data_IF_198811649503
#
_entry.id   IF_198811649503
#
_cell.length_a   1.000
_cell.length_b   1.000
_cell.length_c   1.000
_cell.angle_alpha   90.00
_cell.angle_beta   90.00
_cell.angle_gamma   90.00
#
_symmetry.space_group_name_H-M   'P 1'
#
loop_
_entity.id
_entity.type
_entity.pdbx_description
1 polymer ?
#
# COMPACT_ATOMS: atom_id res chain seq x y z
N UNK A 1 -21.47 1.32 -27.95
CA UNK A 1 -20.85 -0.22 -27.28
C UNK A 1 -21.19 -0.22 -25.63
N UNK A 2 -21.71 -0.79 -25.31
CA UNK A 2 -21.43 -1.13 -23.60
C UNK A 2 -20.18 -1.40 -23.29
N UNK A 3 -19.74 -0.47 -22.46
CA UNK A 3 -18.72 -1.33 -21.91
C UNK A 3 -18.87 -1.77 -20.45
N UNK A 4 -18.53 -3.43 -21.01
CA UNK A 4 -18.30 -4.28 -19.54
C UNK A 4 -17.11 -3.90 -18.44
N UNK A 5 -17.56 -3.48 -17.65
CA UNK A 5 -16.95 -3.70 -16.01
C UNK A 5 -15.88 -4.60 -16.05
N UNK A 6 -14.80 -5.20 -16.16
CA UNK A 6 -14.41 -6.23 -15.84
C UNK A 6 -14.12 -6.62 -14.59
N UNK A 7 -14.51 -5.90 -13.98
CA UNK A 7 -14.10 -6.50 -12.49
C UNK A 7 -15.84 -7.49 -11.70
N UNK A 8 -17.07 -7.06 -12.61
CA UNK A 8 -18.25 -7.83 -12.07
C UNK A 8 -18.37 -9.10 -12.75
N UNK A 9 -17.62 -9.33 -14.18
CA UNK A 9 -18.02 -10.52 -15.06
C UNK A 9 -17.08 -11.41 -14.89
N UNK A 10 -16.40 -12.26 -13.67
CA UNK A 10 -16.15 -13.68 -14.09
C UNK A 10 -17.05 -14.35 -15.40
N UNK A 11 -16.14 -14.69 -16.82
CA UNK A 11 -16.76 -15.49 -17.56
C UNK A 11 -16.32 -16.78 -16.82
N UNK A 12 -17.31 -17.04 -16.44
CA UNK A 12 -17.92 -18.58 -15.93
C UNK A 12 -17.93 -19.38 -17.47
N UNK A 13 -17.64 -20.35 -17.64
CA UNK A 13 -18.49 -21.11 -19.00
C UNK A 13 -19.51 -21.03 -18.88
N UNK A 14 -19.82 -20.99 -20.05
CA UNK A 14 -21.37 -20.55 -20.47
C UNK A 14 -22.65 -22.47 -20.36
N UNK A 15 -23.09 -21.47 -19.03
CA UNK A 15 -24.10 -23.03 -18.44
C UNK A 15 -24.98 -23.11 -20.52
N UNK A 16 -25.32 -24.29 -20.50
CA UNK A 16 -26.48 -24.47 -21.18
C UNK A 16 -27.29 -25.13 -20.33
N UNK A 17 -28.20 -23.59 -20.46
CA UNK A 17 -29.87 -23.60 -19.48
C UNK A 17 -30.39 -22.15 -20.14
N UNK A 18 -31.67 -22.18 -19.75
CA UNK A 18 -32.60 -20.97 -20.14
C UNK A 18 -31.85 -19.61 -19.36
N UNK A 19 -32.06 -18.91 -20.03
CA UNK A 19 -31.61 -17.60 -19.76
C UNK A 19 -32.94 -16.92 -19.08
N UNK A 20 -32.90 -17.04 -17.55
CA UNK A 20 -33.87 -16.63 -17.03
C UNK A 20 -34.19 -15.15 -16.79
N UNK A 21 -33.02 -14.45 -16.57
CA UNK A 21 -32.82 -12.71 -17.12
C UNK A 21 -31.82 -11.99 -18.05
N UNK A 22 -32.25 -11.34 -18.45
CA UNK A 22 -30.59 -10.27 -19.08
C UNK A 22 -30.60 -9.38 -18.63
N UNK A 23 -29.72 -8.32 -17.90
CA UNK A 23 -29.41 -7.40 -17.42
C UNK A 23 -29.09 -6.55 -18.43
N UNK A 24 -29.10 -5.76 -19.35
CA UNK A 24 -28.63 -4.71 -20.22
C UNK A 24 -28.22 -3.80 -19.39
N UNK A 25 -27.29 -3.44 -18.90
CA UNK A 25 -26.32 -2.02 -18.72
C UNK A 25 -26.02 -1.52 -19.73
N UNK A 26 -26.27 -0.51 -20.06
CA UNK A 26 -26.45 0.35 -21.35
C UNK A 26 -25.59 1.41 -20.58
N UNK A 27 -24.32 1.98 -20.60
CA UNK A 27 -23.75 3.63 -20.70
C UNK A 27 -24.93 4.40 -20.75
N UNK A 28 -25.72 5.51 -19.89
CA UNK A 28 -26.40 6.83 -20.61
C UNK A 28 -24.81 7.28 -20.89
N UNK A 29 -25.45 8.51 -21.51
CA UNK A 29 -24.57 9.32 -22.35
C UNK A 29 -24.31 10.46 -20.98
N UNK A 30 -22.64 10.60 -20.90
CA UNK A 30 -21.74 11.41 -20.47
C UNK A 30 -23.11 12.40 -19.40
N UNK A 31 -23.13 11.84 -18.00
CA UNK A 31 -23.86 12.41 -17.05
C UNK A 31 -22.95 13.14 -16.70
N UNK A 32 -22.76 14.55 -17.28
CA UNK A 32 -22.16 15.99 -16.41
C UNK A 32 -22.51 15.94 -14.88
N UNK A 33 -22.26 15.15 -14.28
CA UNK A 33 -22.60 15.64 -12.49
C UNK A 33 -21.63 16.43 -12.49
N UNK A 34 -21.44 17.90 -11.26
CA UNK A 34 -20.76 18.05 -11.06
C UNK A 34 -19.84 17.14 -10.01
N UNK A 35 -18.79 17.39 -9.78
CA UNK A 35 -17.82 17.04 -9.12
C UNK A 35 -18.11 17.07 -7.82
N UNK A 36 -18.82 15.82 -7.01
CA UNK A 36 -18.99 16.25 -5.64
C UNK A 36 -17.71 15.08 -4.99
N UNK A 37 -17.01 15.80 -4.16
CA UNK A 37 -15.85 15.56 -3.17
C UNK A 37 -16.16 14.39 -2.23
N UNK A 38 -15.12 13.51 -2.09
CA UNK A 38 -15.74 12.25 -0.71
C UNK A 38 -16.07 12.96 0.27
N UNK A 39 -16.96 11.98 0.85
CA UNK A 39 -18.02 12.12 2.13
C UNK A 39 -17.11 11.45 3.25
N UNK A 40 -15.78 12.04 3.87
CA UNK A 40 -15.33 11.57 4.39
C UNK A 40 -15.00 12.55 5.49
N UNK A 41 -15.85 12.54 6.92
CA UNK A 41 -15.75 14.00 7.55
C UNK A 41 -14.29 13.38 8.58
N UNK A 42 -13.74 14.70 8.92
CA UNK A 42 -12.55 14.28 9.73
C UNK A 42 -12.85 14.04 11.25
N UNK A 43 -12.27 12.82 11.92
CA UNK A 43 -12.97 12.38 13.23
C UNK A 43 -12.88 13.87 14.46
N UNK A 44 -13.62 13.20 15.15
CA UNK A 44 -14.10 14.66 16.54
C UNK A 44 -12.64 14.30 17.01
N UNK A 45 -12.24 13.05 17.39
CA UNK A 45 -10.93 12.55 18.37
C UNK A 45 -9.88 12.29 17.50
N UNK A 46 -8.99 13.45 16.38
CA UNK A 46 -8.03 12.70 15.61
C UNK A 46 -7.67 14.02 14.88
N UNK A 47 -7.48 13.72 13.30
CA UNK A 47 -7.29 14.34 12.25
C UNK A 47 -7.28 13.62 10.92
N UNK A 48 -7.55 14.43 10.06
CA UNK A 48 -7.54 14.17 8.93
C UNK A 48 -6.49 14.71 7.99
N UNK A 49 -5.58 14.07 7.02
CA UNK A 49 -5.06 14.18 6.10
C UNK A 49 -5.24 13.88 4.35
N UNK A 50 -5.15 14.09 3.24
CA UNK A 50 -5.61 14.41 2.00
C UNK A 50 -4.48 14.35 0.86
N UNK A 51 -4.64 13.92 0.22
CA UNK A 51 -4.44 13.98 -1.31
C UNK A 51 -5.84 14.74 -2.07
N UNK A 52 -5.20 16.17 -2.31
CA UNK A 52 -6.82 16.64 -3.00
C UNK A 52 -7.10 16.30 -4.32
N UNK A 53 -8.36 16.65 -4.75
CA UNK A 53 -8.84 16.16 -6.14
C UNK A 53 -7.66 16.47 -7.46
N UNK A 54 -7.14 15.45 -8.09
CA UNK A 54 -6.39 15.76 -9.32
C UNK A 54 -6.96 14.90 -10.03
N UNK A 55 -6.61 15.25 -11.63
CA UNK A 55 -6.80 14.72 -12.72
C UNK A 55 -6.03 13.75 -12.98
N UNK A 56 -6.52 12.20 -13.50
CA UNK A 56 -6.26 10.90 -14.23
C UNK A 56 -6.08 11.24 -15.67
N UNK A 57 -5.55 11.46 -16.39
CA UNK A 57 -5.72 11.67 -18.16
C UNK A 57 -6.43 10.02 -18.74
N UNK A 58 -7.18 10.20 -20.11
CA UNK A 58 -7.99 9.17 -20.24
C UNK A 58 -6.90 8.00 -20.93
N UNK A 59 -6.71 6.55 -20.86
CA UNK A 59 -6.18 5.70 -20.88
C UNK A 59 -4.48 5.73 -20.40
N UNK A 60 -4.50 6.23 -19.13
CA UNK A 60 -3.15 6.75 -18.21
C UNK A 60 -3.92 6.18 -17.06
N UNK A 61 -2.31 5.77 -16.63
CA UNK A 61 -1.72 5.75 -15.04
C UNK A 61 -1.61 6.97 -14.04
N UNK A 62 -1.65 7.37 -12.89
CA UNK A 62 -0.98 8.24 -12.25
C UNK A 62 -0.63 7.91 -11.09
N UNK A 63 0.46 8.28 -10.08
CA UNK A 63 0.96 7.67 -9.08
C UNK A 63 1.37 9.12 -8.28
N UNK A 64 0.85 9.57 -7.71
CA UNK A 64 1.28 10.92 -6.72
C UNK A 64 1.64 10.91 -5.59
N UNK A 65 2.25 11.83 -4.80
CA UNK A 65 2.64 11.91 -3.25
C UNK A 65 2.19 13.13 -3.07
N UNK A 66 2.01 13.41 -2.00
CA UNK A 66 2.08 14.98 -1.15
C UNK A 66 2.34 14.68 0.18
N UNK A 67 3.27 15.53 0.52
CA UNK A 67 3.30 15.26 2.05
C UNK A 67 2.94 16.80 2.82
N UNK A 68 2.54 16.12 3.95
CA UNK A 68 1.36 16.64 4.91
C UNK A 68 2.09 17.28 6.24
N UNK A 69 2.67 17.61 7.25
CA UNK A 69 2.62 18.39 8.61
C UNK A 69 1.29 17.36 9.23
N UNK A 70 1.11 16.34 10.10
CA UNK A 70 0.33 16.93 11.13
C UNK A 70 -0.16 17.98 11.99
N UNK A 71 -1.26 18.16 12.05
CA UNK A 71 -2.27 19.47 12.80
C UNK A 71 -1.58 19.24 13.99
N UNK A 72 -1.32 18.10 15.12
CA UNK A 72 -1.15 18.51 16.21
C UNK A 72 -0.08 19.11 16.60
N UNK A 73 -0.40 19.96 17.58
CA UNK A 73 0.54 20.87 18.67
C UNK A 73 1.00 20.22 19.85
N UNK A 74 1.27 18.98 20.23
CA UNK A 74 1.21 18.03 21.17
C UNK A 74 1.30 16.58 20.65
N UNK A 75 2.33 15.47 21.24
CA UNK A 75 2.38 14.32 20.79
C UNK A 75 0.82 13.50 21.31
N UNK A 76 0.10 12.83 19.92
CA UNK A 76 -0.91 12.30 20.01
C UNK A 76 -0.14 10.97 20.10
N UNK A 77 -1.74 9.81 19.88
CA UNK A 77 -1.02 8.56 20.31
C UNK A 77 -2.46 7.78 19.18
N UNK A 78 -2.09 7.44 18.01
CA UNK A 78 -3.32 6.86 17.11
C UNK A 78 -3.34 5.83 17.19
N UNK A 79 -4.77 5.11 17.32
CA UNK A 79 -4.57 3.72 17.32
C UNK A 79 -5.93 2.99 16.51
N UNK A 80 -6.17 3.85 15.30
CA UNK A 80 -6.99 3.45 14.26
C UNK A 80 -6.89 4.62 13.36
N UNK A 81 -6.62 4.20 11.86
CA UNK A 81 -7.01 4.36 10.68
C UNK A 81 -8.55 4.23 9.65
N UNK A 82 -8.84 5.50 9.07
CA UNK A 82 -9.88 4.87 8.24
C UNK A 82 -9.16 5.75 6.86
N UNK A 83 -9.61 5.23 5.65
CA UNK A 83 -8.27 5.04 4.57
C UNK A 83 -10.05 5.57 3.96
N UNK A 84 -9.91 6.55 2.72
CA UNK A 84 -11.41 6.49 1.66
C UNK A 84 -10.75 6.98 0.12
N UNK A 85 -11.07 6.27 -0.57
CA UNK A 85 -10.08 6.33 -2.28
C UNK A 85 -11.55 6.89 -3.07
N UNK A 86 -11.21 6.99 -4.15
CA UNK A 86 -12.58 7.32 -5.30
C UNK A 86 -12.29 6.00 -6.07
N UNK A 87 -13.51 5.13 -6.35
CA UNK A 87 -12.92 4.33 -7.74
C UNK A 87 -12.16 4.79 -8.89
N UNK A 88 -11.30 3.37 -8.71
CA UNK A 88 -10.23 3.34 -9.67
C UNK A 88 -8.65 3.79 -9.40
N UNK A 89 -8.53 3.62 -8.16
CA UNK A 89 -7.43 3.54 -6.96
C UNK A 89 -7.32 2.58 -7.27
N UNK A 90 -5.40 2.54 -7.47
CA UNK A 90 -5.33 1.05 -7.23
C UNK A 90 -4.48 1.20 -5.90
N UNK A 91 -4.11 1.84 -5.06
CA UNK A 91 -3.20 1.45 -3.65
C UNK A 91 -4.08 3.17 -3.40
N UNK A 92 -3.78 3.26 -1.99
CA UNK A 92 -3.90 4.44 -1.39
C UNK A 92 -2.62 4.10 0.05
N UNK A 93 -1.46 4.89 0.50
CA UNK A 93 -0.74 4.19 1.23
C UNK A 93 0.06 5.61 2.12
N UNK A 94 -0.27 5.91 3.49
CA UNK A 94 0.89 6.58 4.59
C UNK A 94 2.09 5.91 4.86
N UNK A 95 2.86 7.02 4.54
CA UNK A 95 4.39 6.99 4.32
C UNK A 95 4.27 7.78 5.78
N UNK A 96 5.53 7.52 6.57
CA UNK A 96 6.53 7.93 7.41
C UNK A 96 7.81 8.26 6.67
N UNK A 97 8.34 8.73 7.29
CA UNK A 97 10.32 8.82 6.66
C UNK A 97 11.18 8.73 7.97
N UNK A 98 11.92 8.26 7.22
CA UNK A 98 13.10 7.44 7.67
C UNK A 98 14.76 8.74 7.98
N UNK A 99 14.50 9.74 7.67
CA UNK A 99 15.65 10.54 8.16
C UNK A 99 14.48 12.17 7.54
N UNK A 100 14.60 12.78 8.66
CA UNK A 100 13.78 14.50 8.32
C UNK A 100 14.57 15.35 7.58
N UNK A 101 15.83 15.02 7.80
CA UNK A 101 16.55 16.17 6.80
C UNK A 101 16.51 16.25 5.67
N UNK A 102 15.55 15.52 4.62
CA UNK A 102 15.69 15.01 3.45
C UNK A 102 14.19 14.88 3.08
N UNK A 103 13.03 16.24 3.66
CA UNK A 103 11.74 15.49 3.10
C UNK A 103 11.69 16.36 2.15
N UNK A 104 10.91 16.14 1.17
CA UNK A 104 9.96 16.49 0.08
C UNK A 104 9.01 18.11 0.43
N UNK A 105 9.31 18.82 -0.74
CA UNK A 105 7.99 20.27 -0.14
C UNK A 105 6.88 19.79 0.43
N UNK A 106 6.12 20.15 1.41
CA UNK A 106 4.83 20.19 2.18
C UNK A 106 3.97 20.99 1.10
N UNK A 107 2.57 19.79 1.16
CA UNK A 107 1.56 20.65 0.47
C UNK A 107 1.93 20.20 -0.91
N UNK A 108 2.71 19.74 -1.97
CA UNK A 108 3.37 19.89 -3.39
C UNK A 108 2.69 18.51 -3.69
N UNK A 109 1.89 18.08 -4.49
CA UNK A 109 1.60 17.35 -5.42
C UNK A 109 2.62 16.46 -6.10
N UNK A 110 3.41 15.79 -6.35
CA UNK A 110 4.33 15.19 -6.64
C UNK A 110 4.17 13.98 -7.64
N UNK A 111 4.12 13.81 -9.27
CA UNK A 111 4.45 12.80 -9.61
C UNK A 111 5.54 12.10 -9.69
N UNK A 112 5.64 10.50 -9.67
CA UNK A 112 5.99 9.40 -9.96
C UNK A 112 6.87 9.26 -10.89
N UNK A 113 5.84 10.09 -12.09
CA UNK A 113 5.88 9.88 -13.62
C UNK A 113 6.49 11.70 -14.27
N UNK A 114 7.23 12.01 -15.01
CA UNK A 114 7.62 12.61 -15.98
C UNK A 114 6.17 12.25 -16.80
N UNK A 115 5.50 13.77 -17.90
CA UNK A 115 5.18 13.63 -18.88
C UNK A 115 5.10 13.10 -19.94
N UNK A 116 6.73 12.59 -20.28
CA UNK A 116 6.95 11.18 -21.12
C UNK A 116 7.08 9.56 -21.00
N UNK A 117 6.12 10.02 -19.61
CA UNK A 117 6.55 8.53 -18.90
C UNK A 117 7.56 8.43 -18.12
N UNK A 118 8.70 9.02 -18.65
CA UNK A 118 9.93 8.50 -17.46
C UNK A 118 9.60 8.64 -16.27
N UNK A 119 10.70 8.21 -15.39
CA UNK A 119 10.41 8.39 -14.01
C UNK A 119 11.18 9.53 -13.55
N UNK A 120 10.36 10.03 -12.49
CA UNK A 120 10.85 11.20 -11.97
C UNK A 120 11.88 11.11 -10.94
N UNK A 121 13.09 11.21 -10.81
CA UNK A 121 14.18 10.72 -10.19
C UNK A 121 14.36 11.33 -9.16
N UNK A 122 13.43 12.51 -8.86
CA UNK A 122 13.64 13.42 -7.60
C UNK A 122 12.65 12.49 -6.77
N UNK A 123 11.52 12.72 -7.55
CA UNK A 123 10.13 12.16 -6.54
C UNK A 123 10.87 10.19 -5.96
N UNK A 124 11.10 9.74 -7.17
CA UNK A 124 11.94 7.94 -6.55
C UNK A 124 12.94 8.25 -5.12
N UNK A 125 13.94 9.48 -5.73
CA UNK A 125 15.10 9.59 -4.69
C UNK A 125 14.56 9.58 -3.28
N UNK A 126 13.49 10.53 -3.30
CA UNK A 126 12.44 10.64 -2.16
C UNK A 126 11.92 9.10 -1.40
N UNK A 127 11.39 8.37 -2.28
CA UNK A 127 10.72 7.52 -1.70
C UNK A 127 11.40 6.49 -1.15
N UNK A 128 13.18 6.39 -1.47
CA UNK A 128 13.91 5.70 -0.54
C UNK A 128 14.49 6.17 0.93
N UNK A 129 13.19 7.07 1.38
CA UNK A 129 13.36 7.54 2.40
C UNK A 129 12.05 7.27 2.53
N UNK A 130 11.21 6.72 2.58
CA UNK A 130 9.71 6.05 3.30
C UNK A 130 9.90 5.22 4.00
N UNK A 131 9.03 4.79 5.14
CA UNK A 131 8.55 4.03 5.75
C UNK A 131 7.09 3.72 6.34
N UNK A 132 6.73 2.69 5.92
CA UNK A 132 5.13 2.36 5.06
C UNK A 132 4.76 2.54 6.88
N UNK A 133 3.42 2.90 7.24
CA UNK A 133 2.66 3.36 7.94
C UNK A 133 1.22 2.56 8.02
N UNK A 134 0.79 2.58 6.82
CA UNK A 134 -0.33 2.09 6.87
C UNK A 134 -1.07 2.03 5.07
N UNK A 135 -1.85 1.44 5.07
CA UNK A 135 -2.51 1.27 4.00
C UNK A 135 -2.24 0.19 2.81
N UNK A 136 -3.04 0.16 1.24
CA UNK A 136 -2.70 -0.97 0.59
C UNK A 136 -3.44 -1.11 -0.67
N UNK A 137 -3.92 -1.80 -0.89
CA UNK A 137 -4.93 -2.14 -2.75
C UNK A 137 -5.93 -2.01 -2.02
N UNK A 138 -6.58 -1.85 -0.72
CA UNK A 138 -8.01 -1.83 -0.37
C UNK A 138 -8.33 -0.10 -0.04
N UNK A 139 -8.56 0.50 -0.84
CA UNK A 139 -8.45 2.17 -0.74
C UNK A 139 -9.44 2.59 0.24
N UNK A 140 -10.61 2.13 0.90
CA UNK A 140 -11.56 1.99 2.00
C UNK A 140 -11.67 1.21 2.79
N UNK A 141 -10.74 1.22 3.51
CA UNK A 141 -9.60 0.33 4.44
C UNK A 141 -10.12 1.06 5.98
N UNK A 142 -10.24 0.10 6.82
CA UNK A 142 -10.05 0.15 8.51
C UNK A 142 -9.17 -0.25 9.17
N UNK A 143 -7.90 0.09 9.50
CA UNK A 143 -7.10 -0.20 10.06
C UNK A 143 -7.01 -0.31 11.86
N UNK A 144 -7.27 -1.44 12.31
CA UNK A 144 -7.17 -1.20 14.16
C UNK A 144 -6.40 -1.40 14.83
N UNK A 145 -5.67 -0.98 15.58
CA UNK A 145 -4.44 -1.52 16.48
C UNK A 145 -4.88 -2.14 17.69
N UNK A 146 -4.57 -3.43 18.12
CA UNK A 146 -4.61 -3.98 18.95
C UNK A 146 -5.13 -3.42 20.18
N UNK A 147 -5.48 -3.70 21.34
CA UNK A 147 -5.82 -2.80 22.71
C UNK A 147 -4.74 -2.60 23.61
N UNK A 148 -4.56 -1.09 23.58
CA UNK A 148 -3.50 -0.94 24.48
C UNK A 148 -2.12 -0.69 23.41
N UNK A 149 -2.52 -0.52 22.25
CA UNK A 149 -1.08 -0.21 21.24
C UNK A 149 -1.89 0.91 20.22
N UNK A 150 -0.50 1.94 19.92
CA UNK A 150 -0.86 2.92 19.51
C UNK A 150 0.16 3.47 18.44
N UNK A 151 0.17 3.90 17.90
CA UNK A 151 1.40 4.87 16.68
C UNK A 151 1.64 6.25 17.84
N UNK A 152 2.65 6.80 18.37
CA UNK A 152 3.05 7.60 18.79
C UNK A 152 3.39 8.90 17.41
N UNK A 153 2.55 10.16 17.53
CA UNK A 153 2.97 10.88 16.79
C UNK A 153 3.56 11.95 17.21
N UNK A 154 4.61 12.50 16.91
CA UNK A 154 5.15 14.18 17.47
C UNK A 154 4.56 14.97 17.05
N UNK A 155 4.45 16.23 17.47
CA UNK A 155 3.71 17.66 17.19
C UNK A 155 4.42 17.80 15.64
N UNK A 156 3.44 18.42 14.60
CA UNK A 156 3.69 18.20 13.42
C UNK A 156 4.76 17.46 12.18
N UNK A 157 4.17 16.30 12.81
CA UNK A 157 5.45 15.11 12.01
C UNK A 157 4.85 15.21 10.58
N UNK A 158 5.89 15.01 9.69
CA UNK A 158 6.21 15.03 8.05
C UNK A 158 5.58 13.54 7.72
N UNK A 159 4.48 13.33 7.06
CA UNK A 159 3.73 11.96 6.60
C UNK A 159 3.72 12.03 5.17
N UNK A 160 4.01 11.65 4.37
CA UNK A 160 3.73 11.07 2.85
C UNK A 160 2.70 10.42 2.58
N UNK A 161 2.13 10.82 1.44
CA UNK A 161 0.14 10.04 1.25
C UNK A 161 0.88 9.91 0.22
N UNK A 162 0.53 8.71 -0.26
CA UNK A 162 0.81 8.31 -2.01
C UNK A 162 -0.34 7.26 -2.52
N UNK A 163 -1.07 8.06 -3.77
CA UNK A 163 -1.92 7.17 -4.10
C UNK A 163 -1.58 7.23 -5.48
N UNK A 164 -1.72 5.93 -6.25
CA UNK A 164 -2.14 5.64 -7.55
C UNK A 164 -3.40 4.75 -8.11
N UNK A 165 -3.68 5.50 -9.33
CA UNK A 165 -4.93 5.40 -10.33
C UNK A 165 -4.66 4.50 -11.75
N UNK A 166 -5.72 4.12 -12.48
CA UNK A 166 -5.49 3.60 -13.50
C UNK A 166 -7.14 4.19 -13.79
N UNK A 167 -6.75 5.12 -15.12
CA UNK A 167 -7.77 5.35 -15.62
C UNK A 167 -7.54 4.30 -17.15
N UNK A 168 -8.78 3.47 -17.32
CA UNK A 168 -8.63 2.91 -18.74
C UNK A 168 -10.02 3.33 -19.22
N UNK A 169 -10.37 4.50 -18.78
CA UNK A 169 -11.68 5.07 -19.65
C UNK A 169 -10.79 6.26 -20.82
N UNK A 170 -12.36 6.50 -21.82
CA UNK A 170 -11.85 7.07 -22.78
C UNK A 170 -11.60 8.91 -22.57
N UNK A 171 -12.20 8.71 -21.28
CA UNK A 171 -12.51 10.18 -20.45
C UNK A 171 -11.34 10.16 -19.07
N UNK A 172 -11.21 11.68 -18.71
CA UNK A 172 -10.71 11.66 -17.74
C UNK A 172 -11.19 11.40 -16.40
N UNK A 173 -10.58 11.02 -15.43
CA UNK A 173 -11.18 10.52 -14.10
C UNK A 173 -10.37 11.54 -13.05
N UNK A 174 -11.15 11.72 -11.91
CA UNK A 174 -10.88 12.49 -10.42
C UNK A 174 -9.99 11.36 -9.53
N UNK A 175 -8.62 11.76 -9.27
CA UNK A 175 -8.34 10.89 -7.90
C UNK A 175 -8.64 12.00 -6.95
N UNK A 176 -8.77 11.09 -5.44
CA UNK A 176 -9.07 12.22 -4.28
C UNK A 176 -8.97 10.61 -3.47
N UNK A 177 -8.17 10.96 -2.05
CA UNK A 177 -7.93 10.14 -1.09
C UNK A 177 -7.97 10.91 0.69
N UNK A 178 -8.52 10.24 1.05
CA UNK A 178 -8.63 10.75 2.46
C UNK A 178 -8.02 9.71 3.29
N UNK A 179 -7.41 10.00 4.76
CA UNK A 179 -6.99 9.14 5.99
C UNK A 179 -7.55 9.83 6.89
N UNK A 180 -8.08 9.43 7.67
CA UNK A 180 -8.73 9.57 9.18
C UNK A 180 -7.99 8.63 10.18
N UNK A 181 -7.19 10.11 11.13
CA UNK A 181 -6.13 9.26 11.59
C UNK A 181 -7.07 9.36 13.76
N UNK A 182 -7.31 8.35 13.77
CA UNK A 182 -7.99 8.29 15.06
C UNK A 182 -6.97 8.42 16.38
N UNK A 183 -7.68 9.42 17.43
CA UNK A 183 -6.06 9.08 18.77
C UNK A 183 -6.84 8.71 20.01
N UNK A 184 -6.20 8.23 20.43
CA UNK A 184 -6.41 8.02 22.31
C UNK A 184 -5.77 8.53 23.23
N UNK A 185 -6.44 8.70 24.20
CA UNK A 185 -5.51 9.14 25.28
C UNK A 185 -4.11 8.33 25.87
N UNK A 186 -2.99 9.20 26.09
CA UNK A 186 -1.81 8.29 26.48
C UNK A 186 -2.01 7.22 27.59
N UNK A 187 -3.08 7.89 28.55
CA UNK A 187 -3.01 6.85 29.69
C UNK A 187 -3.54 5.19 29.50
N UNK A 188 -3.94 5.09 28.10
CA UNK A 188 -4.69 3.64 27.88
C UNK A 188 -3.35 2.76 26.95
N UNK A 189 -2.25 3.90 26.60
CA UNK A 189 -1.39 3.34 25.89
C UNK A 189 -0.59 2.23 26.91
N UNK A 190 0.07 0.90 26.24
CA UNK A 190 0.62 0.33 26.82
C UNK A 190 2.29 0.11 26.12
N UNK A 191 1.99 0.25 24.89
CA UNK A 191 2.65 -0.39 23.38
C UNK A 191 3.22 0.83 23.11
N UNK A 192 4.10 1.37 22.12
CA UNK A 192 4.38 2.31 21.39
C UNK A 192 4.59 1.25 19.96
N UNK A 193 3.65 1.56 18.85
CA UNK A 193 3.43 0.75 17.49
C UNK A 193 5.08 1.47 16.46
N UNK A 194 5.54 0.86 15.98
CA UNK A 194 6.66 1.37 15.10
C UNK A 194 6.24 0.09 14.00
N UNK A 195 6.72 1.08 12.69
CA UNK A 195 7.23 0.07 11.35
C UNK A 195 8.23 -0.20 11.33
N UNK A 196 8.60 -1.55 11.11
CA UNK A 196 10.22 -1.80 10.05
C UNK A 196 10.08 -2.56 9.07
N UNK A 197 11.15 -1.92 7.99
CA UNK A 197 10.79 -2.05 6.55
C UNK A 197 12.21 -3.22 6.59
N UNK A 198 12.41 -3.95 6.38
CA UNK A 198 13.02 -5.33 5.87
C UNK A 198 12.92 -5.69 4.24
N UNK A 199 14.37 -5.08 3.86
CA UNK A 199 14.36 -5.10 2.16
C UNK A 199 15.69 -5.99 1.64
N UNK A 200 15.80 -6.35 0.95
CA UNK A 200 16.79 -7.07 0.40
C UNK A 200 17.12 -6.59 -1.42
N UNK A 201 17.81 -6.03 -1.36
CA UNK A 201 18.66 -5.06 -2.32
C UNK A 201 19.40 -5.73 -3.23
N UNK A 202 20.52 -6.69 -2.36
CA UNK A 202 21.46 -7.71 -3.39
C UNK A 202 20.78 -8.64 -3.58
N UNK A 203 20.28 -9.29 -4.57
CA UNK A 203 19.86 -10.11 -5.57
C UNK A 203 19.96 -9.83 -6.97
N UNK A 204 20.31 -11.48 -7.87
CA UNK A 204 20.41 -11.57 -9.19
C UNK A 204 19.76 -12.42 -9.30
N UNK A 205 18.64 -12.29 -10.56
CA UNK A 205 17.74 -13.86 -11.03
C UNK A 205 18.43 -13.75 -12.29
N UNK A 206 19.08 -14.56 -12.39
CA UNK A 206 19.14 -15.14 -14.38
C UNK A 206 18.30 -14.76 -15.54
N UNK A 207 18.27 -14.96 -16.66
CA UNK A 207 16.81 -15.13 -17.51
C UNK A 207 16.69 -16.24 -17.53
N UNK A 208 15.12 -16.80 -17.84
CA UNK A 208 14.68 -17.36 -17.99
C UNK A 208 14.72 -19.18 -16.81
N UNK A 209 15.11 -18.34 -15.53
CA UNK A 209 15.18 -18.69 -14.44
C UNK A 209 14.34 -18.63 -13.70
N UNK A 210 13.94 -19.86 -12.48
CA UNK A 210 12.52 -19.61 -11.48
C UNK A 210 14.19 -19.88 -10.24
N UNK A 211 13.86 -18.66 -9.10
CA UNK A 211 15.02 -18.89 -8.12
C UNK A 211 13.53 -18.47 -7.13
N UNK A 212 14.24 -19.13 -5.97
CA UNK A 212 13.58 -18.18 -4.41
C UNK A 212 14.77 -17.97 -4.25
N UNK A 213 15.10 -16.99 -3.73
CA UNK A 213 15.68 -15.89 -2.26
C UNK A 213 15.01 -15.40 -0.49
N UNK A 214 15.88 -16.05 0.16
CA UNK A 214 15.64 -16.16 1.25
C UNK A 214 16.57 -15.44 2.14
N UNK A 215 15.79 -14.72 2.84
CA UNK A 215 16.68 -13.65 3.63
C UNK A 215 15.92 -13.22 5.30
N UNK A 216 16.83 -13.11 6.29
CA UNK A 216 16.73 -13.18 7.41
C UNK A 216 17.06 -12.23 8.20
N UNK A 217 15.95 -12.09 9.05
CA UNK A 217 16.06 -11.12 10.10
C UNK A 217 15.74 -11.15 11.25
N UNK A 218 16.70 -10.43 12.29
CA UNK A 218 16.86 -11.04 13.93
C UNK A 218 16.30 -9.23 14.39
N UNK A 219 15.62 -10.01 15.03
CA UNK A 219 15.77 -8.44 16.73
C UNK A 219 16.29 -8.56 17.42
N UNK A 220 16.76 -7.78 18.31
CA UNK A 220 18.15 -7.61 18.92
C UNK A 220 17.05 -7.87 20.34
N UNK A 221 15.94 -7.32 20.59
CA UNK A 221 14.88 -6.92 21.50
C UNK A 221 13.76 -8.14 21.16
N UNK A 222 12.87 -8.35 22.43
CA UNK A 222 11.53 -9.08 22.40
C UNK A 222 10.65 -8.15 21.37
N UNK A 223 9.62 -8.15 20.49
CA UNK A 223 8.97 -7.77 19.97
C UNK A 223 7.97 -8.40 19.89
N UNK A 224 6.68 -7.66 19.43
CA UNK A 224 5.69 -8.39 19.44
C UNK A 224 4.86 -7.73 17.83
N UNK A 225 4.72 -8.97 17.06
CA UNK A 225 4.20 -8.72 15.20
C UNK A 225 2.78 -8.43 15.68
N UNK A 226 2.42 -7.04 14.74
CA UNK A 226 1.09 -7.19 14.97
C UNK A 226 0.49 -6.98 13.27
N UNK A 227 1.48 -7.12 12.62
CA UNK A 227 0.96 -6.54 11.48
C UNK A 227 2.18 -7.41 10.21
N UNK A 228 1.82 -7.97 9.14
CA UNK A 228 2.96 -7.94 8.39
C UNK A 228 2.40 -8.06 6.90
N UNK A 229 3.10 -7.34 6.25
CA UNK A 229 2.59 -7.45 4.38
C UNK A 229 3.73 -7.16 3.87
N UNK A 230 3.96 -7.72 2.10
CA UNK A 230 4.87 -7.68 1.67
C UNK A 230 5.06 -6.86 0.27
N UNK A 231 6.04 -6.77 -0.56
CA UNK A 231 6.56 -5.99 -1.68
C UNK A 231 7.25 -6.77 -2.33
N UNK A 232 6.63 -6.83 -3.68
CA UNK A 232 7.51 -8.43 -4.45
C UNK A 232 6.88 -7.65 -6.10
N UNK A 233 7.44 -7.95 -6.98
CA UNK A 233 7.26 -7.41 -8.22
C UNK A 233 6.85 -8.47 -9.03
N UNK A 234 6.58 -8.11 -10.44
CA UNK A 234 5.62 -9.00 -11.77
C UNK A 234 6.00 -10.29 -11.79
N UNK A 235 7.61 -10.72 -11.42
CA UNK A 235 7.63 -11.97 -11.86
C UNK A 235 8.22 -13.11 -10.57
N UNK A 236 7.71 -11.69 -9.48
CA UNK A 236 6.97 -12.70 -8.18
C UNK A 236 6.00 -13.74 -8.09
N UNK A 237 6.28 -15.32 -7.73
CA UNK A 237 4.82 -16.26 -7.59
C UNK A 237 4.80 -16.27 -6.61
N UNK A 238 5.46 -15.87 -5.43
CA UNK A 238 5.11 -16.30 -4.00
C UNK A 238 6.08 -15.85 -3.46
N UNK A 239 5.63 -15.00 -2.02
CA UNK A 239 6.16 -13.65 -1.25
C UNK A 239 6.14 -15.17 0.91
N UNK A 240 6.40 -15.70 1.14
CA UNK A 240 6.38 -15.97 2.66
C UNK A 240 7.11 -15.23 3.46
N UNK A 241 6.20 -15.09 4.52
CA UNK A 241 7.03 -14.70 6.31
C UNK A 241 6.86 -15.88 6.57
N UNK A 242 8.04 -16.55 6.94
CA UNK A 242 8.35 -17.64 8.42
C UNK A 242 9.10 -16.48 9.69
N UNK A 243 8.74 -17.24 10.97
CA UNK A 243 9.05 -17.40 12.12
C UNK A 243 10.70 -17.45 12.13
N UNK A 244 11.54 -17.26 12.35
CA UNK A 244 12.89 -17.59 12.80
C UNK A 244 13.42 -17.26 14.41
N UNK A 245 14.11 -18.68 14.51
CA UNK A 245 14.44 -18.87 15.87
C UNK A 245 13.09 -19.43 16.74
N UNK A 246 13.48 -19.77 17.99
CA UNK A 246 12.65 -20.92 18.43
C UNK A 246 11.99 -21.70 18.31
N UNK A 247 10.82 -22.25 19.17
CA UNK A 247 9.96 -23.06 19.25
C UNK A 247 9.05 -23.18 17.72
N UNK A 248 9.26 -22.33 17.73
CA UNK A 248 8.13 -22.07 15.90
C UNK A 248 9.12 -21.83 14.70
N UNK A 249 10.28 -21.90 15.41
CA UNK A 249 11.32 -21.72 14.04
C UNK A 249 10.43 -22.38 12.62
N UNK A 250 10.59 -22.02 11.66
CA UNK A 250 10.16 -22.30 10.14
C UNK A 250 8.18 -22.15 9.65
N UNK A 251 7.95 -21.48 11.22
CA UNK A 251 6.09 -21.66 10.80
C UNK A 251 6.23 -20.65 9.94
N UNK A 252 5.24 -20.68 8.75
CA UNK A 252 5.05 -19.94 7.90
C UNK A 252 3.37 -18.81 8.63
N UNK A 253 4.10 -17.36 8.87
CA UNK A 253 2.69 -16.72 9.22
C UNK A 253 2.61 -15.60 8.55
N UNK A 254 3.30 -15.74 7.30
CA UNK A 254 1.94 -14.99 5.86
C UNK A 254 2.78 -15.87 5.03
N UNK A 255 1.38 -15.19 3.89
CA UNK A 255 1.84 -15.93 2.43
C UNK A 255 1.12 -15.37 1.51
N UNK A 256 1.49 -14.54 0.04
CA UNK A 256 0.99 -13.71 -0.32
C UNK A 256 1.52 -14.22 -1.90
N UNK A 257 0.59 -14.46 -2.79
CA UNK A 257 0.52 -15.25 -4.49
C UNK A 257 0.53 -13.80 -5.37
N UNK A 258 -0.26 -12.47 -4.74
CA UNK A 258 -0.33 -11.69 -5.84
C UNK A 258 0.73 -10.48 -5.47
N UNK A 259 1.00 -9.83 -6.28
CA UNK A 259 2.41 -9.31 -6.27
C UNK A 259 1.55 -7.76 -7.07
N UNK A 260 0.41 -7.83 -7.67
CA UNK A 260 -0.60 -6.21 -7.45
C UNK A 260 -1.11 -6.33 -6.15
N UNK A 261 -1.44 -6.84 -5.33
CA UNK A 261 -2.76 -6.64 -4.20
C UNK A 261 -1.43 -7.12 -2.94
N UNK A 262 -0.52 -6.81 -2.14
CA UNK A 262 -0.15 -7.22 -1.25
C UNK A 262 -1.16 -7.28 0.01
N UNK A 263 -1.06 -8.18 0.59
CA UNK A 263 -1.75 -8.71 1.60
C UNK A 263 -1.20 -7.83 2.90
N UNK A 264 -2.19 -7.12 3.75
CA UNK A 264 -1.98 -6.34 4.83
C UNK A 264 -2.78 -7.49 5.72
N UNK A 265 -1.62 -8.03 6.49
CA UNK A 265 -2.21 -8.97 7.48
C UNK A 265 -2.16 -8.79 9.16
N UNK A 266 -3.16 -8.26 9.21
CA UNK A 266 -3.65 -7.46 10.73
C UNK A 266 -3.84 -9.08 11.68
N UNK A 267 -2.57 -9.20 12.38
CA UNK A 267 -2.90 -10.72 13.81
C UNK A 267 -3.91 -10.14 15.23
N UNK A 268 -4.81 -10.91 14.68
CA UNK A 268 -6.02 -10.85 15.64
C UNK A 268 -5.21 -11.09 17.16
N UNK A 269 -4.40 -12.46 17.15
CA UNK A 269 -3.21 -12.86 18.16
C UNK A 269 -2.17 -12.35 17.69
N UNK A 270 -1.58 -11.34 18.29
CA UNK A 270 0.12 -10.65 17.99
C UNK A 270 1.11 -11.83 18.56
N UNK A 271 2.36 -11.89 17.12
CA UNK A 271 3.17 -13.01 17.51
C UNK A 271 4.23 -12.55 18.02
N UNK A 272 4.56 -13.33 19.57
CA UNK A 272 5.60 -12.70 20.33
C UNK A 272 6.97 -13.54 20.03
N UNK A 273 7.82 -12.43 19.63
CA UNK A 273 8.86 -13.25 19.22
C UNK A 273 10.35 -12.58 20.51
N UNK A 274 11.09 -13.56 20.69
CA UNK A 274 12.32 -13.58 22.22
C UNK A 274 13.43 -12.15 21.16
N UNK A 275 14.19 -11.94 22.05
CA UNK A 275 15.54 -11.64 21.57
C UNK A 275 16.35 -12.19 20.99
N UNK A 276 16.89 -12.33 19.71
CA UNK A 276 17.55 -13.12 18.90
C UNK A 276 16.68 -14.03 18.05
N UNK A 277 15.46 -13.78 17.80
CA UNK A 277 14.57 -14.77 17.18
C UNK A 277 14.13 -13.31 16.20
N UNK A 278 13.77 -14.09 15.13
CA UNK A 278 13.39 -13.03 13.88
C UNK A 278 12.24 -13.65 13.02
N UNK A 279 12.57 -12.97 11.80
CA UNK A 279 11.36 -13.32 10.83
C UNK A 279 12.42 -14.06 9.45
N UNK A 280 11.54 -14.67 8.63
CA UNK A 280 12.55 -15.13 7.11
C UNK A 280 11.66 -14.51 6.15
N UNK A 281 11.93 -14.02 5.36
CA UNK A 281 11.63 -13.40 3.96
C UNK A 281 11.85 -14.76 3.24
N UNK A 282 11.00 -15.41 2.12
CA UNK A 282 11.45 -16.29 1.23
C UNK A 282 10.38 -15.69 0.03
N UNK A 283 11.31 -15.46 -1.02
CA UNK A 283 10.73 -15.07 -2.06
C UNK A 283 10.84 -16.23 -2.96
N UNK A 284 9.65 -16.24 -4.56
CA UNK A 284 10.17 -17.00 -5.84
C UNK A 284 9.56 -16.47 -6.36
N UNK A 285 10.22 -16.09 -7.44
CA UNK A 285 10.46 -15.48 -9.17
C UNK A 285 10.55 -15.92 -9.71
N UNK A 286 9.76 -15.87 -11.13
CA UNK A 286 9.82 -17.08 -12.08
C UNK A 286 10.37 -15.80 -13.42
N UNK A 287 11.76 -15.75 -13.38
CA UNK A 287 12.11 -14.69 -14.69
C UNK A 287 11.94 -15.32 -15.97
N UNK A 288 10.73 -15.35 -16.57
CA UNK A 288 10.80 -15.69 -18.07
C UNK A 288 10.98 -14.64 -18.86
N UNK A 289 11.73 -13.47 -18.89
CA UNK A 289 11.64 -12.92 -19.89
C UNK A 289 13.78 -12.80 -20.03
N UNK A 290 14.03 -12.94 -21.04
CA UNK A 290 15.55 -12.92 -22.02
C UNK A 290 16.57 -11.89 -21.02
N UNK A 291 16.45 -11.08 -19.76
CA UNK A 291 17.67 -10.37 -19.13
C UNK A 291 17.45 -10.87 -18.23
N UNK A 292 18.43 -10.43 -17.06
CA UNK A 292 18.76 -10.79 -15.75
C UNK A 292 18.67 -9.92 -15.24
N UNK A 293 17.44 -10.10 -14.18
CA UNK A 293 16.85 -8.99 -12.79
C UNK A 293 18.30 -8.68 -11.74
N UNK A 294 18.03 -7.25 -11.57
CA UNK A 294 18.65 -6.91 -10.14
C UNK A 294 18.09 -6.33 -9.63
N UNK A 295 18.36 -5.58 -8.51
CA UNK A 295 17.61 -4.24 -7.56
C UNK A 295 17.26 -3.60 -8.78
N UNK A 296 16.76 -2.55 -8.93
CA UNK A 296 16.13 -1.44 -9.85
C UNK A 296 15.20 -1.16 -10.46
N UNK A 297 14.55 -0.63 -11.19
CA UNK A 297 13.22 -0.36 -11.68
C UNK A 297 13.49 -0.07 -13.48
N UNK A 298 13.65 -1.24 -13.89
CA UNK A 298 13.13 -1.68 -15.62
C UNK A 298 11.21 -1.09 -15.48
N UNK A 299 10.61 -0.03 -15.78
CA UNK A 299 9.36 0.05 -16.20
C UNK A 299 8.83 -1.05 -16.57
N UNK A 300 9.17 -2.00 -17.09
CA UNK A 300 8.47 -3.45 -18.27
C UNK A 300 7.99 -4.20 -16.94
N UNK A 301 8.58 -4.22 -15.98
CA UNK A 301 8.23 -5.03 -15.13
C UNK A 301 7.78 -4.95 -13.72
N UNK A 302 7.50 -3.77 -13.65
CA UNK A 302 6.51 -3.51 -12.41
C UNK A 302 4.88 -3.07 -12.96
N UNK A 303 4.80 -3.17 -14.04
CA UNK A 303 3.50 -3.64 -14.38
C UNK A 303 2.74 -5.21 -14.56
#
# INVERSE_FOLDING_TARGET
TPSVYPGFLRQGAPKTGSVVDEAVLANTAVCAQPFIPLDAPAPADGFQLAINSFTVNPNTEREVFVNRNTPNTSTVYVNKFIMQGRPNSHHFVLYGFLNTALLPPVNTLRDLYNADASINLTTFSQMQNHIFLGGGTDVNTTYIFPAGIALKIPPATPLDLNAHYFNKQTTGLTGENYINLYTVPQATVVKEAQSINFANYNFSIPANTRKTITTNFTFAQAVTVITLTSHFHKTGEKFQIKILGGTRNGEIVYENTDWEHPLVLNFTIPIQLKAGNGLTSVVTDNNTPGNTLNFGFPRQYDM
#
